data_IF_528415773890
#
_entry.id   IF_528415773890
#
_cell.length_a   1.000
_cell.length_b   1.000
_cell.length_c   1.000
_cell.angle_alpha   90.00
_cell.angle_beta   90.00
_cell.angle_gamma   90.00
#
_symmetry.space_group_name_H-M   'P 1'
#
loop_
_entity.id
_entity.type
_entity.pdbx_description
1 polymer ?
#
# COMPACT_ATOMS: atom_id res chain seq x y z
N UNK A 1 8.85 -17.59 -1.76
CA UNK A 1 8.78 -16.17 -2.10
C UNK A 1 7.65 -16.13 -1.18
N UNK A 2 6.78 -15.08 -0.61
CA UNK A 2 5.91 -15.08 -0.06
C UNK A 2 4.95 -14.41 -0.44
N UNK A 3 3.67 -14.73 -0.22
CA UNK A 3 2.70 -13.85 -0.54
C UNK A 3 1.60 -12.96 -0.02
N UNK A 4 0.68 -11.86 -0.69
CA UNK A 4 -0.33 -10.89 0.49
C UNK A 4 -0.92 -12.18 1.08
N UNK A 5 -1.19 -11.94 2.21
CA UNK A 5 -0.69 -10.61 3.35
C UNK A 5 0.10 -10.39 4.22
N UNK A 6 1.32 -11.66 3.48
CA UNK A 6 2.40 -11.89 4.33
C UNK A 6 3.39 -10.42 4.32
N UNK A 7 3.83 -10.36 5.69
CA UNK A 7 4.93 -9.06 5.53
C UNK A 7 6.02 -9.02 4.77
N UNK A 8 6.80 -10.43 4.68
CA UNK A 8 8.17 -10.02 4.09
C UNK A 8 7.79 -9.99 2.45
N UNK A 9 6.62 -9.92 1.85
CA UNK A 9 6.49 -9.56 0.54
C UNK A 9 6.23 -7.93 0.33
N UNK A 10 6.08 -7.15 1.29
CA UNK A 10 6.15 -6.05 1.46
C UNK A 10 7.20 -5.50 2.10
N UNK A 11 7.66 -5.86 3.15
CA UNK A 11 9.41 -5.63 3.36
C UNK A 11 10.30 -5.47 1.87
N UNK A 12 10.53 -6.54 1.89
CA UNK A 12 11.17 -7.41 0.12
C UNK A 12 10.84 -6.19 -0.74
N UNK A 13 9.64 -5.82 -1.15
CA UNK A 13 9.24 -4.44 -1.87
C UNK A 13 9.87 -2.95 -1.41
N UNK A 14 9.76 -2.73 -0.34
CA UNK A 14 9.98 -1.15 0.51
C UNK A 14 11.55 -1.70 -0.05
N UNK A 15 12.39 -2.66 0.89
CA UNK A 15 13.67 -2.92 0.78
C UNK A 15 14.72 -2.78 -0.32
N UNK A 16 14.05 -3.25 -1.42
CA UNK A 16 14.14 -3.08 -3.17
C UNK A 16 13.94 -1.71 -3.47
N UNK A 17 13.67 -1.01 -3.00
CA UNK A 17 13.33 0.35 -3.04
C UNK A 17 14.48 1.45 -1.94
N UNK A 18 14.97 0.64 -1.53
CA UNK A 18 16.12 1.45 -0.26
C UNK A 18 14.96 2.12 0.61
N UNK A 19 13.45 2.25 0.63
CA UNK A 19 12.87 2.96 1.41
C UNK A 19 12.51 2.21 2.53
N UNK A 20 11.93 2.94 3.93
CA UNK A 20 11.08 2.43 4.86
C UNK A 20 10.03 2.08 4.55
N UNK A 21 9.32 0.92 5.28
CA UNK A 21 7.61 0.82 5.24
C UNK A 21 6.83 2.17 5.40
N UNK A 22 7.32 2.99 6.51
CA UNK A 22 6.52 4.42 6.09
C UNK A 22 6.70 4.62 5.48
N UNK A 23 7.79 5.35 4.47
CA UNK A 23 7.82 5.96 3.36
C UNK A 23 7.16 5.26 2.22
N UNK A 24 6.29 4.70 2.12
CA UNK A 24 5.64 3.78 1.09
C UNK A 24 4.06 3.85 1.01
N UNK A 25 3.28 4.08 -0.18
CA UNK A 25 1.88 3.59 -0.01
C UNK A 25 1.91 2.48 -0.75
N UNK A 26 1.12 1.36 -0.76
CA UNK A 26 0.77 0.10 -1.30
C UNK A 26 -0.53 0.31 -1.74
N UNK A 27 -0.72 0.26 -2.89
CA UNK A 27 -1.97 0.70 -3.59
C UNK A 27 -2.86 -0.76 -4.70
N UNK A 28 -3.74 -1.35 -3.89
CA UNK A 28 -4.65 -2.29 -4.32
C UNK A 28 -5.92 -2.82 -4.13
N UNK A 29 -6.40 -3.65 -4.53
CA UNK A 29 -7.72 -3.66 -4.42
C UNK A 29 -8.50 -4.78 -3.44
N UNK A 30 -7.88 -5.49 -2.60
CA UNK A 30 -8.20 -6.40 -1.79
C UNK A 30 -7.92 -6.42 -0.38
N UNK A 31 -8.87 -5.77 0.09
CA UNK A 31 -8.91 -5.09 1.27
C UNK A 31 -7.73 -6.04 2.76
N UNK A 32 -7.82 -7.04 2.32
CA UNK A 32 -7.35 -8.02 3.32
C UNK A 32 -5.86 -8.30 3.11
N UNK A 33 -5.73 -8.85 1.32
CA UNK A 33 -3.84 -8.86 1.11
C UNK A 33 -3.72 -7.48 0.79
N UNK A 34 -3.98 -6.63 0.23
CA UNK A 34 -3.25 -5.27 0.03
C UNK A 34 -3.50 -4.82 0.91
N UNK A 35 -4.60 -4.13 1.49
CA UNK A 35 -4.56 -3.45 2.62
C UNK A 35 -4.05 -3.30 3.71
N UNK A 36 -4.67 -4.69 4.95
CA UNK A 36 -3.68 -5.16 5.98
C UNK A 36 -2.58 -5.43 6.09
N UNK A 37 -2.28 -6.36 4.90
CA UNK A 37 -0.48 -6.89 4.90
C UNK A 37 0.11 -5.54 4.84
N UNK A 38 -0.24 -4.37 4.16
CA UNK A 38 0.74 -3.20 3.79
C UNK A 38 0.80 -2.30 5.11
N UNK A 39 -0.45 -2.03 5.67
CA UNK A 39 -0.87 -1.73 7.27
C UNK A 39 -0.68 -2.22 8.40
N UNK A 40 -0.05 -3.52 8.17
CA UNK A 40 0.69 -4.35 9.10
C UNK A 40 1.76 -4.27 9.36
N UNK A 41 2.73 -3.36 8.78
CA UNK A 41 4.04 -2.99 8.63
C UNK A 41 4.37 -1.79 8.78
N UNK A 42 3.66 -0.99 8.58
CA UNK A 42 3.32 0.74 8.92
C UNK A 42 3.51 1.43 7.15
N UNK A 43 3.22 0.71 6.62
CA UNK A 43 3.00 1.39 5.04
C UNK A 43 1.50 2.57 5.07
N UNK A 44 1.29 3.21 4.62
CA UNK A 44 0.22 3.37 4.03
C UNK A 44 -0.44 2.48 2.71
N UNK A 45 -1.88 2.40 2.64
CA UNK A 45 -2.81 1.66 1.74
C UNK A 45 -3.40 2.84 1.27
N UNK A 46 -4.14 2.69 -0.33
CA UNK A 46 -5.09 2.65 -0.60
C UNK A 46 -6.01 1.89 -1.50
N UNK A 47 -6.79 1.66 -1.35
CA UNK A 47 -7.64 0.84 -1.35
C UNK A 47 -8.33 1.10 -3.00
N UNK A 48 -8.20 0.32 -4.28
CA UNK A 48 -9.16 0.80 -5.56
C UNK A 48 -10.05 -0.43 -5.26
N UNK A 49 -11.33 0.42 -6.00
CA UNK A 49 -12.31 -0.68 -6.23
C UNK A 49 -13.10 -0.10 -7.31
N UNK A 50 -12.83 -1.03 -8.48
CA UNK A 50 -12.72 -0.40 -10.19
C UNK A 50 -14.39 -0.81 -10.76
N UNK A 51 -15.01 0.57 -11.04
CA UNK A 51 -14.87 1.31 -11.47
C UNK A 51 -15.02 3.03 -10.51
N UNK A 52 -15.55 2.64 -9.55
CA UNK A 52 -15.84 3.82 -8.30
C UNK A 52 -14.71 4.77 -7.84
N UNK A 53 -13.89 3.75 -7.43
CA UNK A 53 -12.78 4.49 -6.88
C UNK A 53 -11.67 3.61 -7.87
N UNK A 54 -10.98 4.68 -8.83
CA UNK A 54 -9.74 4.78 -9.81
C UNK A 54 -8.21 5.22 -8.43
N UNK A 55 -7.65 5.12 -9.47
CA UNK A 55 -6.15 5.45 -9.19
C UNK A 55 -6.14 7.36 -9.06
N UNK A 56 -7.20 7.72 -10.06
CA UNK A 56 -7.52 9.42 -10.01
C UNK A 56 -7.77 9.68 -8.66
N UNK A 57 -8.68 8.77 -7.77
CA UNK A 57 -8.46 9.51 -6.45
C UNK A 57 -7.60 9.77 -5.67
N UNK A 58 -6.61 8.37 -6.00
CA UNK A 58 -5.90 8.99 -5.35
C UNK A 58 -4.87 10.28 -5.03
N UNK A 59 -4.96 11.11 -6.41
CA UNK A 59 -4.80 12.31 -6.22
C UNK A 59 -5.15 13.37 -5.88
N UNK A 60 -6.34 13.32 -4.88
CA UNK A 60 -7.14 14.50 -4.50
C UNK A 60 -6.55 13.64 -2.74
N UNK A 61 -5.79 12.58 -2.21
CA UNK A 61 -5.57 12.13 -0.79
C UNK A 61 -4.07 12.22 -0.76
N UNK A 62 -3.44 12.17 -1.91
CA UNK A 62 -1.80 12.61 -1.54
C UNK A 62 -1.40 13.65 -0.57
N UNK A 63 -2.28 14.74 -0.52
CA UNK A 63 -2.04 15.74 0.36
C UNK A 63 -2.32 15.37 1.76
N UNK A 64 -3.25 14.15 2.10
CA UNK A 64 -3.55 13.24 3.60
C UNK A 64 -2.53 12.41 3.58
N UNK A 65 -1.60 11.76 2.78
CA UNK A 65 -0.85 10.93 2.93
C UNK A 65 0.73 11.51 3.12
N UNK A 66 0.90 12.95 2.96
CA UNK A 66 2.49 13.40 3.06
C UNK A 66 2.38 14.54 4.33
N UNK A 67 1.23 14.85 5.12
CA UNK A 67 0.86 14.97 6.57
C UNK A 67 1.50 14.04 7.61
#
# INVERSE_FOLDING_TARGET
GADKPDAAIFEAAASSLGATPSDCLHVGDDPVRDRQGAEAIGMKSFLVDRPKVTLLALTARLGSFLA
#
